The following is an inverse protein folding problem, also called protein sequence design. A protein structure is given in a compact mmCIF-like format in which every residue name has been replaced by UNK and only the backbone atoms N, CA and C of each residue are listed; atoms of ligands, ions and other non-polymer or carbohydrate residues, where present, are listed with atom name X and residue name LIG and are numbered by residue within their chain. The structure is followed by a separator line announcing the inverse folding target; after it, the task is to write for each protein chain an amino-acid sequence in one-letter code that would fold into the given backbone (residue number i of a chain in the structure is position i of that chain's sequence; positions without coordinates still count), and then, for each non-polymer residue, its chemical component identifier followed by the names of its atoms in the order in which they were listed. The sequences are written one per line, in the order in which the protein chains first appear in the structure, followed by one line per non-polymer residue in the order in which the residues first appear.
data_IF_317079304679
#
_entry.id   IF_317079304679
#
_cell.length_a   1.000
_cell.length_b   1.000
_cell.length_c   1.000
_cell.angle_alpha   90.00
_cell.angle_beta   90.00
_cell.angle_gamma   90.00
#
_symmetry.space_group_name_H-M   'P 1'
#
loop_
_entity.id
_entity.type
_entity.pdbx_description
1 polymer ?
#
# COMPACT_ATOMS: atom_id res chain seq x y z
N UNK A 1 18.10 7.54 0.53
CA UNK A 1 17.47 7.55 -0.42
C UNK A 1 16.29 7.45 -0.28
N UNK A 2 15.15 7.99 -0.28
CA UNK A 2 13.78 8.19 0.00
C UNK A 2 12.85 6.87 -0.74
N UNK A 3 12.08 6.06 0.42
CA UNK A 3 11.75 4.64 -0.78
C UNK A 3 10.61 5.07 -1.56
N UNK A 4 10.98 5.04 -2.67
CA UNK A 4 9.66 5.26 -4.15
C UNK A 4 8.69 4.09 -3.82
N UNK A 5 7.58 4.21 -2.72
CA UNK A 5 6.40 3.61 -3.31
C UNK A 5 5.90 4.23 -4.60
N UNK A 6 5.64 2.69 -5.28
CA UNK A 6 4.68 3.15 -6.41
C UNK A 6 3.42 3.52 -6.27
N UNK A 7 2.94 4.79 -6.55
CA UNK A 7 1.08 5.01 -6.73
C UNK A 7 0.83 3.80 -8.07
N UNK A 8 -0.35 3.08 -7.53
CA UNK A 8 -1.13 2.04 -8.47
C UNK A 8 -2.85 2.62 -8.03
N UNK A 9 -3.17 2.60 -9.44
CA UNK A 9 -5.39 3.28 -9.49
C UNK A 9 -5.94 2.41 -8.75
N UNK A 10 -5.78 0.87 -9.02
CA UNK A 10 -6.51 -0.22 -8.78
C UNK A 10 -6.58 -0.69 -7.41
N UNK A 11 -7.15 -1.11 -6.79
CA UNK A 11 -7.56 -1.70 -5.61
C UNK A 11 -7.23 -2.82 -5.18
N UNK A 12 -7.63 -3.47 -6.36
CA UNK A 12 -7.63 -4.45 -6.58
C UNK A 12 -5.84 -5.21 -6.76
N UNK A 13 -5.17 -4.75 -7.39
CA UNK A 13 -3.63 -4.87 -7.31
C UNK A 13 -2.91 -4.27 -6.23
N UNK A 14 -3.23 -3.57 -5.35
CA UNK A 14 -2.96 -3.22 -3.84
C UNK A 14 -3.01 -4.23 -3.34
N UNK A 15 -4.43 -4.68 -3.35
CA UNK A 15 -4.90 -6.33 -2.24
C UNK A 15 -4.33 -7.37 -3.00
N UNK A 16 -3.95 -7.90 -4.47
CA UNK A 16 -3.03 -8.75 -4.02
C UNK A 16 -1.66 -8.62 -4.27
N UNK A 17 -0.84 -7.41 -4.18
CA UNK A 17 0.15 -6.78 -3.52
C UNK A 17 0.40 -7.49 -2.43
N UNK A 18 -0.74 -6.90 -1.23
CA UNK A 18 -0.73 -7.36 0.10
C UNK A 18 -0.71 -8.79 0.45
N UNK A 19 -1.46 -9.48 0.13
CA UNK A 19 -1.72 -10.83 -0.58
C UNK A 19 -0.14 -11.43 -0.16
N UNK A 20 0.54 -10.93 -1.49
CA UNK A 20 2.35 -11.35 -1.79
C UNK A 20 2.69 -11.08 -0.83
N UNK A 21 2.60 -9.64 -0.24
CA UNK A 21 3.64 -9.89 1.18
C UNK A 21 2.88 -10.34 2.56
N UNK A 22 2.13 -10.75 2.58
CA UNK A 22 1.41 -11.46 3.74
C UNK A 22 0.51 -10.85 4.69
N UNK A 23 0.70 -9.51 4.16
CA UNK A 23 -0.26 -8.03 4.82
C UNK A 23 -1.34 -8.50 4.69
N UNK A 24 -2.42 -8.72 5.69
CA UNK A 24 -4.26 -8.62 5.68
C UNK A 24 -4.51 -7.61 5.80
N UNK A 25 -5.38 -6.99 4.61
CA UNK A 25 -5.89 -5.70 3.83
C UNK A 25 -6.10 -4.92 5.19
N UNK A 26 -6.21 -3.84 5.46
CA UNK A 26 -6.97 -2.96 6.56
C UNK A 26 -8.24 -3.01 6.12
N UNK A 27 -8.87 -3.02 7.19
CA UNK A 27 -10.73 -2.88 7.88
C UNK A 27 -10.85 -1.41 6.53
N UNK A 28 -12.15 -1.46 6.20
CA UNK A 28 -12.58 -0.36 5.32
C UNK A 28 -12.65 1.01 6.24
N UNK A 29 -12.81 1.10 7.57
CA UNK A 29 -12.48 2.36 8.21
C UNK A 29 -10.90 2.68 8.44
N UNK A 30 -10.64 2.13 8.51
CA UNK A 30 -8.82 2.84 8.17
C UNK A 30 -8.53 2.92 7.25
N UNK A 31 -8.70 2.15 5.85
CA UNK A 31 -8.38 2.74 4.41
C UNK A 31 -9.02 4.21 4.38
N UNK A 32 -9.92 4.20 4.75
CA UNK A 32 -10.56 6.21 4.64
C UNK A 32 -10.34 6.68 5.80
N UNK A 33 -8.86 6.62 6.74
CA UNK A 33 -8.41 7.59 7.07
C UNK A 33 -7.27 7.37 6.71
N UNK A 34 -6.44 6.97 5.65
CA UNK A 34 -5.10 6.18 5.32
C UNK A 34 -4.96 5.47 6.15
N UNK A 35 -3.82 4.69 5.63
CA UNK A 35 -2.98 3.41 5.96
C UNK A 35 -2.06 3.17 5.74
N UNK A 36 -0.67 2.65 6.73
CA UNK A 36 0.61 2.36 6.30
C UNK A 36 1.03 1.06 6.62
N UNK A 37 1.66 0.16 6.18
CA UNK A 37 2.31 -0.75 6.26
C UNK A 37 3.73 -0.74 6.08
N UNK A 38 4.70 -1.55 7.23
CA UNK A 38 6.28 -1.29 7.25
C UNK A 38 6.54 -2.52 8.04
N UNK A 39 7.42 -3.10 6.81
CA UNK A 39 8.28 -4.40 7.24
C UNK A 39 9.47 -4.10 7.74
N UNK A 40 9.65 -4.79 8.65
CA UNK A 40 11.56 -4.14 8.83
C UNK A 40 12.02 -3.16 8.65
N UNK A 41 11.16 -2.18 9.51
CA UNK A 41 11.27 -0.21 9.46
C UNK A 41 11.23 0.22 7.69
N UNK A 42 10.46 -1.21 7.19
CA UNK A 42 10.64 -0.54 5.32
C UNK A 42 8.89 -0.20 5.21
N UNK A 43 8.48 1.46 5.11
CA UNK A 43 7.25 1.41 4.08
C UNK A 43 7.20 0.46 3.01
N UNK A 44 6.28 -0.49 3.11
CA UNK A 44 5.89 -1.33 1.85
C UNK A 44 4.78 -1.05 1.12
N UNK A 45 3.76 -0.70 2.43
CA UNK A 45 2.62 -0.31 1.40
C UNK A 45 1.64 0.92 2.17
N UNK A 46 1.13 1.53 1.25
CA UNK A 46 0.72 2.86 1.92
C UNK A 46 -0.73 3.07 1.36
N UNK A 47 -1.91 3.23 2.20
CA UNK A 47 -3.24 4.57 1.53
C UNK A 47 -3.12 5.55 1.64
N UNK A 48 -2.92 6.57 1.01
CA UNK A 48 -3.69 7.81 1.18
C UNK A 48 -4.55 8.30 0.57
N UNK A 49 -5.44 9.42 1.76
CA UNK A 49 -6.97 10.04 1.06
C UNK A 49 -6.42 11.33 0.44
N UNK A 50 -6.63 11.20 -0.52
CA UNK A 50 -6.61 12.91 -1.24
C UNK A 50 -7.77 13.89 -0.75
N UNK A 51 -7.30 15.43 -0.93
CA UNK A 51 -8.27 16.33 -0.07
C UNK A 51 -9.88 15.71 -0.80
N UNK A 52 -10.09 15.16 -1.82
CA UNK A 52 -11.70 15.11 -2.66
C UNK A 52 -12.16 13.54 -1.44
N UNK A 53 -11.15 13.27 -0.52
CA UNK A 53 -11.57 11.65 0.09
C UNK A 53 -11.37 10.11 -0.75
N UNK A 54 -10.37 10.18 -1.61
CA UNK A 54 -10.33 9.24 -2.64
C UNK A 54 -9.41 8.84 -2.11
N UNK A 55 -9.24 7.25 -1.66
CA UNK A 55 -7.75 6.02 -1.88
C UNK A 55 -7.02 6.34 -2.95
N UNK A 56 -5.84 6.86 -2.15
CA UNK A 56 -4.61 6.23 -3.32
C UNK A 56 -3.62 5.40 -3.13
N UNK A 57 -2.98 4.52 -3.84
CA UNK A 57 -2.54 3.27 -3.35
C UNK A 57 -1.07 3.25 -3.70
N UNK A 58 -0.48 2.86 -2.81
CA UNK A 58 1.17 2.82 -2.58
C UNK A 58 1.93 1.34 -2.36
N UNK A 59 2.41 1.14 -3.26
CA UNK A 59 3.09 -0.12 -3.03
C UNK A 59 4.83 -0.21 -3.56
N UNK A 60 5.24 -0.99 -2.51
CA UNK A 60 7.18 -1.22 -2.76
C UNK A 60 6.71 -2.19 -3.72
N UNK A 61 7.50 -1.69 -5.22
CA UNK A 61 7.39 -2.72 -5.98
C UNK A 61 8.25 -3.35 -5.95
N UNK A 62 9.88 -3.27 -5.08
CA UNK A 62 10.73 -3.83 -5.05
C UNK A 62 10.69 -5.37 -4.49
N UNK A 63 9.65 -5.40 -3.38
CA UNK A 63 9.14 -6.36 -2.99
C UNK A 63 8.37 -7.89 -3.73
N UNK A 64 7.87 -7.40 -4.99
CA UNK A 64 7.69 -7.97 -6.06
C UNK A 64 8.73 -8.53 -6.44
N UNK A 65 9.81 -8.15 -7.05
CA UNK A 65 11.10 -8.48 -7.87
C UNK A 65 11.72 -9.57 -7.12
N UNK A 66 11.34 -11.02 -6.62
CA UNK A 66 12.07 -11.35 -5.66
C UNK A 66 11.65 -13.28 -6.17
N UNK A 67 10.70 -13.19 -6.92
CA UNK A 67 10.33 -14.96 -7.69
C UNK A 67 10.95 -14.63 -8.78
#
# INVERSE_FOLDING_TARGET
MEKMLTEIRSYSLFHEYLTVVGVTSPSPSRQAKGWEHRESNRLVAQIRIDPQGRPHYYIDARAISVN
#
